data_IF_792782996921
#
_entry.id   IF_792782996921
#
_cell.length_a   1.000
_cell.length_b   1.000
_cell.length_c   1.000
_cell.angle_alpha   90.00
_cell.angle_beta   90.00
_cell.angle_gamma   90.00
#
_symmetry.space_group_name_H-M   'P 1'
#
loop_
_entity.id
_entity.type
_entity.pdbx_description
1 polymer ?
#
# COMPACT_ATOMS: atom_id res chain seq x y z
N UNK A 1 60.83 -13.46 18.95
CA UNK A 1 60.70 -12.16 18.28
C UNK A 1 59.67 -12.93 17.49
N UNK A 2 60.40 -13.52 16.61
CA UNK A 2 58.69 -13.72 15.61
C UNK A 2 57.96 -14.21 15.94
N UNK A 3 57.54 -14.63 16.92
CA UNK A 3 55.70 -14.79 17.57
C UNK A 3 55.44 -13.43 17.71
N UNK A 4 55.97 -12.78 18.09
CA UNK A 4 55.68 -11.01 18.54
C UNK A 4 55.07 -10.41 16.98
N UNK A 5 56.20 -10.68 16.39
CA UNK A 5 55.86 -10.33 15.15
C UNK A 5 54.52 -10.78 14.64
N UNK A 6 54.11 -12.09 14.50
CA UNK A 6 53.41 -12.75 13.93
C UNK A 6 52.17 -12.33 14.83
N UNK A 7 51.82 -12.08 15.95
CA UNK A 7 50.59 -11.82 16.85
C UNK A 7 50.26 -10.31 15.92
N UNK A 8 51.24 -9.20 15.62
CA UNK A 8 51.18 -8.09 14.91
C UNK A 8 50.23 -8.40 13.84
N UNK A 9 50.92 -9.32 13.03
CA UNK A 9 50.50 -9.48 11.52
C UNK A 9 49.35 -10.44 12.48
N UNK A 10 48.80 -11.00 12.35
CA UNK A 10 47.26 -11.25 12.98
C UNK A 10 46.84 -10.18 13.61
N UNK A 11 46.90 -8.87 14.13
CA UNK A 11 45.86 -8.48 14.66
C UNK A 11 45.92 -7.65 13.57
N UNK A 12 46.70 -6.89 12.56
CA UNK A 12 46.44 -6.70 11.66
C UNK A 12 45.44 -6.64 10.68
N UNK A 13 45.59 -7.72 10.41
CA UNK A 13 44.81 -8.63 9.09
C UNK A 13 43.37 -8.60 9.84
N UNK A 14 43.14 -8.88 11.40
CA UNK A 14 41.74 -8.79 11.79
C UNK A 14 40.72 -7.40 11.55
N UNK A 15 42.05 -6.15 12.05
CA UNK A 15 41.44 -4.93 11.93
C UNK A 15 41.19 -4.81 10.81
N UNK A 16 42.21 -5.10 9.71
CA UNK A 16 41.74 -5.01 8.40
C UNK A 16 40.35 -5.69 8.00
N UNK A 17 40.44 -6.57 7.96
CA UNK A 17 38.88 -7.65 7.75
C UNK A 17 37.71 -6.76 8.81
N UNK A 18 38.26 -6.29 10.01
CA UNK A 18 37.04 -5.79 10.68
C UNK A 18 36.49 -4.49 10.11
N UNK A 19 37.42 -3.91 9.45
CA UNK A 19 36.78 -2.62 8.46
C UNK A 19 35.91 -2.98 7.36
N UNK A 20 36.76 -3.65 6.73
CA UNK A 20 35.99 -4.30 5.25
C UNK A 20 34.43 -4.59 5.42
N UNK A 21 34.44 -5.68 6.98
CA UNK A 21 33.29 -6.07 7.56
C UNK A 21 32.49 -4.50 7.44
N UNK A 22 32.82 -3.77 8.22
CA UNK A 22 32.28 -2.29 8.88
C UNK A 22 31.54 -1.77 7.98
N UNK A 23 32.49 -1.63 6.33
CA UNK A 23 32.00 -0.35 5.28
C UNK A 23 30.92 -1.53 4.59
N UNK A 24 31.30 -2.95 4.65
CA UNK A 24 30.24 -3.49 3.84
C UNK A 24 28.64 -3.69 4.81
N UNK A 25 28.97 -3.42 6.19
CA UNK A 25 27.42 -3.77 6.85
C UNK A 25 26.82 -2.55 6.66
N UNK A 26 27.72 -1.28 6.40
CA UNK A 26 27.74 0.51 6.11
C UNK A 26 26.38 0.51 5.01
N UNK A 27 27.30 -0.01 4.05
CA UNK A 27 26.61 0.13 2.53
C UNK A 27 25.41 -0.84 2.54
N UNK A 28 25.10 -1.67 2.98
CA UNK A 28 23.98 -3.10 2.85
C UNK A 28 23.05 -2.01 4.24
N UNK A 29 23.37 -1.39 5.13
CA UNK A 29 22.47 -0.98 6.18
C UNK A 29 21.84 0.21 5.79
N UNK A 30 22.69 1.41 4.38
CA UNK A 30 21.89 2.56 3.20
C UNK A 30 21.20 1.99 2.38
N UNK A 31 21.23 1.09 1.90
CA UNK A 31 20.89 -0.02 0.99
C UNK A 31 19.18 -0.44 1.33
N UNK A 32 19.39 -1.14 2.38
CA UNK A 32 18.09 -1.05 3.20
C UNK A 32 17.11 0.19 3.99
N UNK A 33 18.03 0.90 4.05
CA UNK A 33 17.34 2.33 4.83
C UNK A 33 16.39 2.98 3.45
N UNK A 34 17.30 2.51 2.48
CA UNK A 34 16.69 3.36 0.55
C UNK A 34 15.62 2.50 0.57
N UNK A 35 15.79 1.23 0.71
CA UNK A 35 14.56 0.06 -0.03
C UNK A 35 13.18 0.21 1.17
N UNK A 36 13.72 0.78 2.94
CA UNK A 36 12.52 0.82 3.52
C UNK A 36 11.77 2.21 3.01
N UNK A 37 12.40 3.19 2.06
CA UNK A 37 12.00 4.78 2.43
C UNK A 37 10.64 4.55 1.29
N UNK A 38 11.48 3.92 0.13
CA UNK A 38 10.70 3.23 -0.78
C UNK A 38 9.61 2.35 -1.06
N UNK A 39 9.67 1.73 -0.32
CA UNK A 39 8.32 0.51 -0.05
C UNK A 39 7.19 1.43 1.40
N UNK A 40 8.04 2.44 1.88
CA UNK A 40 6.74 3.23 2.39
C UNK A 40 6.03 4.03 1.88
N UNK A 41 7.11 4.80 0.94
CA UNK A 41 6.27 5.53 -0.21
C UNK A 41 4.90 4.43 -1.07
N UNK A 42 5.74 3.23 -1.57
CA UNK A 42 5.14 2.54 -2.03
C UNK A 42 3.30 2.53 -1.25
N UNK A 43 3.57 2.24 -0.26
CA UNK A 43 2.37 1.71 0.73
C UNK A 43 1.42 2.92 0.73
N UNK A 44 2.07 4.11 1.12
CA UNK A 44 1.69 5.21 1.00
C UNK A 44 0.22 5.55 -0.28
N UNK A 45 1.06 5.33 -1.28
CA UNK A 45 0.72 5.72 -2.49
C UNK A 45 -0.61 4.56 -2.55
N UNK A 46 -0.03 3.18 -2.21
CA UNK A 46 -1.53 2.03 -2.69
C UNK A 46 -2.17 2.48 -1.61
N UNK A 47 -2.37 2.86 -0.21
CA UNK A 47 -3.30 2.91 0.49
C UNK A 47 -3.88 4.23 0.16
N UNK A 48 -3.55 5.15 -0.72
CA UNK A 48 -4.64 6.11 -0.74
C UNK A 48 -5.28 5.84 -2.15
N UNK A 49 -5.17 5.54 -2.94
CA UNK A 49 -5.35 4.61 -4.55
C UNK A 49 -6.41 3.79 -3.88
N UNK A 50 -6.52 2.85 -2.96
CA UNK A 50 -7.47 2.11 -1.93
C UNK A 50 -8.61 2.78 -1.76
N UNK A 51 -8.21 3.71 -0.81
CA UNK A 51 -9.14 4.42 0.19
C UNK A 51 -10.06 5.56 -1.02
N UNK A 52 -9.28 6.25 -2.27
CA UNK A 52 -10.01 6.51 -3.55
C UNK A 52 -11.03 5.66 -4.36
N UNK A 53 -10.46 4.45 -4.05
CA UNK A 53 -11.43 3.35 -5.06
C UNK A 53 -12.48 3.04 -3.89
N UNK A 54 -11.98 2.86 -2.85
CA UNK A 54 -13.38 3.01 -1.86
C UNK A 54 -14.56 3.37 -2.03
N UNK A 55 -14.19 4.86 -1.57
CA UNK A 55 -14.50 6.23 -2.02
C UNK A 55 -15.59 6.15 -3.27
N UNK A 56 -15.18 5.71 -4.39
CA UNK A 56 -16.04 5.63 -5.10
C UNK A 56 -17.23 4.63 -5.61
N UNK A 57 -16.41 3.23 -5.20
CA UNK A 57 -17.27 2.31 -5.34
C UNK A 57 -18.97 2.43 -3.91
N UNK A 58 -18.46 3.09 -3.20
CA UNK A 58 -19.33 3.73 -1.89
C UNK A 58 -20.37 4.55 -2.99
N UNK A 59 -19.67 5.54 -3.40
CA UNK A 59 -20.75 6.48 -4.35
C UNK A 59 -21.38 5.87 -4.98
N UNK A 60 -20.95 4.95 -6.17
CA UNK A 60 -21.42 4.01 -7.32
C UNK A 60 -22.63 3.55 -6.88
N UNK A 61 -22.29 2.63 -5.55
CA UNK A 61 -23.34 1.74 -4.87
C UNK A 61 -24.86 2.79 -4.23
N UNK A 62 -24.36 3.93 -3.93
CA UNK A 62 -25.38 4.84 -3.25
C UNK A 62 -26.24 5.63 -4.69
N UNK A 63 -25.75 5.26 -5.65
CA UNK A 63 -26.08 6.14 -6.71
C UNK A 63 -26.79 5.21 -7.72
N UNK A 64 -26.56 3.61 -7.41
CA UNK A 64 -27.12 3.01 -8.12
C UNK A 64 -28.59 2.67 -7.31
N UNK A 65 -28.62 2.87 -5.84
CA UNK A 65 -30.05 2.54 -4.82
C UNK A 65 -30.39 3.79 -5.07
N UNK A 66 -30.12 5.16 -5.54
CA UNK A 66 -30.86 6.40 -5.81
C UNK A 66 -31.66 5.96 -7.26
N UNK A 67 -30.90 5.29 -7.95
CA UNK A 67 -31.92 4.66 -9.28
C UNK A 67 -33.00 3.66 -9.17
N UNK A 68 -32.54 3.12 -8.54
CA UNK A 68 -33.47 2.07 -8.23
C UNK A 68 -34.75 2.07 -7.59
N UNK A 69 -34.22 3.01 -6.71
CA UNK A 69 -35.43 3.67 -5.33
C UNK A 69 -36.68 5.24 -6.66
N UNK A 70 -35.81 5.63 -7.78
CA UNK A 70 -36.29 6.18 -8.22
C UNK A 70 -37.77 5.59 -9.57
N UNK A 71 -36.89 4.29 -9.71
CA UNK A 71 -37.81 3.55 -10.83
C UNK A 71 -38.98 2.71 -10.04
N UNK A 72 -38.64 2.17 -9.06
CA UNK A 72 -39.57 1.77 -8.32
C UNK A 72 -40.96 2.59 -7.75
N UNK A 73 -40.63 4.14 -7.11
CA UNK A 73 -41.59 4.97 -7.28
C UNK A 73 -42.19 5.26 -8.99
N UNK A 74 -41.33 5.24 -9.96
CA UNK A 74 -42.06 5.35 -11.59
C UNK A 74 -42.97 4.11 -11.42
N UNK A 75 -42.69 2.61 -11.23
CA UNK A 75 -43.35 1.93 -11.20
C UNK A 75 -44.97 1.86 -10.64
N UNK A 76 -44.38 1.96 -9.35
CA UNK A 76 -45.90 2.57 -8.24
C UNK A 76 -46.58 3.36 -9.00
N UNK A 77 -46.59 4.42 -9.86
CA UNK A 77 -47.08 5.35 -10.30
C UNK A 77 -48.08 4.65 -11.56
N UNK A 78 -46.99 4.03 -12.20
CA UNK A 78 -47.94 3.30 -13.27
C UNK A 78 -49.04 2.35 -12.93
N UNK A 79 -48.60 1.68 -12.06
CA UNK A 79 -49.33 0.93 -11.71
C UNK A 79 -50.83 1.46 -10.84
N UNK A 80 -50.25 2.48 -10.24
CA UNK A 80 -51.89 3.45 -9.87
C UNK A 80 -52.38 3.59 -10.97
N UNK A 81 -51.99 4.60 -12.13
CA UNK A 81 -52.65 4.66 -12.94
C UNK A 81 -53.37 3.72 -13.97
N UNK A 82 -52.31 2.65 -13.77
CA UNK A 82 -53.47 2.10 -14.48
C UNK A 82 -54.51 0.60 -14.04
N UNK A 83 -54.62 1.05 -12.61
CA UNK A 83 -55.39 0.67 -11.76
C UNK A 83 -57.05 1.70 -11.95
N UNK A 84 -56.64 2.34 -12.02
CA UNK A 84 -57.16 3.73 -11.80
C UNK A 84 -57.89 3.85 -13.16
N UNK A 85 -57.41 3.28 -14.48
CA UNK A 85 -57.75 3.43 -15.51
C UNK A 85 -58.59 2.15 -15.93
N UNK A 86 -58.33 0.81 -15.27
CA UNK A 86 -58.95 -0.25 -15.55
C UNK A 86 -60.74 -0.16 -14.64
N UNK A 87 -60.73 0.59 -13.42
CA UNK A 87 -61.41 0.97 -12.91
C UNK A 87 -62.73 1.97 -13.25
N UNK A 88 -62.08 2.60 -14.30
CA UNK A 88 -62.96 3.60 -14.97
C UNK A 88 -63.83 3.15 -16.67
#
# INVERSE_FOLDING_TARGET
MTDTNNQFERLEEKMLKAIELFKRTQGEKRALEQENEKLKAEIKEHTQGNSALDRELIALRKEREDVRSRIEKLLERIDGLTTSGSEG
#
